data_IF_961340669015
#
_entry.id   IF_961340669015
#
_cell.length_a   1.000
_cell.length_b   1.000
_cell.length_c   1.000
_cell.angle_alpha   90.00
_cell.angle_beta   90.00
_cell.angle_gamma   90.00
#
_symmetry.space_group_name_H-M   'P 1'
#
loop_
_entity.id
_entity.type
_entity.pdbx_description
1 polymer ?
#
# COMPACT_ATOMS: atom_id res chain seq x y z
N UNK A 1 -3.98 -1.42 -2.97
CA UNK A 1 -2.94 -0.88 -1.84
C UNK A 1 -2.89 0.81 -1.18
N UNK A 2 -2.98 0.85 -0.24
CA UNK A 2 -2.81 2.51 0.29
C UNK A 2 -1.70 2.48 1.20
N UNK A 3 -1.00 3.51 1.04
CA UNK A 3 0.15 3.94 1.73
C UNK A 3 0.35 5.57 2.32
N UNK A 4 0.60 5.13 3.40
CA UNK A 4 0.71 6.83 4.15
C UNK A 4 2.23 7.01 4.12
N UNK A 5 2.78 8.64 3.63
CA UNK A 5 4.27 8.87 3.89
C UNK A 5 4.23 10.04 4.06
N UNK A 6 5.17 9.87 5.20
CA UNK A 6 5.54 11.23 5.69
C UNK A 6 6.97 12.16 4.68
N UNK A 7 6.80 13.01 4.12
CA UNK A 7 8.36 14.27 4.08
C UNK A 7 9.01 14.79 4.64
N UNK A 8 9.77 15.54 4.32
CA UNK A 8 10.29 16.37 5.38
C UNK A 8 10.51 17.74 4.34
N UNK A 9 10.35 17.64 3.28
CA UNK A 9 9.54 18.82 2.32
C UNK A 9 8.29 18.58 1.81
N UNK A 10 7.55 19.69 0.93
CA UNK A 10 6.79 19.63 0.07
C UNK A 10 7.28 18.74 -1.17
N UNK A 11 6.13 17.98 -1.58
CA UNK A 11 6.57 17.21 -2.56
C UNK A 11 5.38 17.63 -3.77
N UNK A 12 5.55 18.21 -5.12
CA UNK A 12 5.08 18.30 -6.07
C UNK A 12 4.94 17.04 -6.86
N UNK A 13 4.05 16.22 -7.17
CA UNK A 13 3.49 14.78 -7.66
C UNK A 13 2.29 14.36 -7.85
N UNK A 14 1.73 13.95 -8.69
CA UNK A 14 0.39 13.30 -9.03
C UNK A 14 0.21 12.14 -8.26
N UNK A 15 1.45 11.19 -7.63
CA UNK A 15 1.14 10.01 -7.14
C UNK A 15 0.90 10.73 -5.13
N UNK A 16 1.27 11.66 -4.52
CA UNK A 16 1.21 12.20 -3.70
C UNK A 16 -0.15 13.06 -3.11
N UNK A 17 -0.76 12.21 -2.38
CA UNK A 17 -2.58 12.78 -2.49
C UNK A 17 -2.25 13.52 -0.95
N UNK A 18 -2.01 15.06 -1.12
CA UNK A 18 -2.04 15.59 -0.01
C UNK A 18 -3.37 15.49 1.12
N UNK A 19 -3.10 15.29 2.27
CA UNK A 19 -3.81 14.61 3.39
C UNK A 19 -4.65 16.17 4.45
N UNK A 20 -4.36 16.99 4.00
CA UNK A 20 -4.72 18.21 4.15
C UNK A 20 -4.87 18.16 5.93
N UNK A 21 -5.81 18.87 6.05
CA UNK A 21 -6.29 19.17 7.74
C UNK A 21 -6.72 17.41 8.41
N UNK A 22 -7.24 17.01 7.51
CA UNK A 22 -7.99 15.63 8.40
C UNK A 22 -6.88 14.90 8.61
N UNK A 23 -5.22 14.64 8.04
CA UNK A 23 -4.09 13.79 8.78
C UNK A 23 -3.28 14.86 9.18
N UNK A 24 -3.80 16.00 9.09
CA UNK A 24 -2.64 17.44 10.17
C UNK A 24 -2.44 17.03 11.64
N UNK A 25 -1.16 16.00 11.47
CA UNK A 25 -0.74 15.48 12.88
C UNK A 25 -0.70 16.45 13.89
N UNK A 26 -0.72 16.73 14.46
CA UNK A 26 -1.15 17.75 15.94
C UNK A 26 0.57 18.12 15.46
N UNK A 27 -0.09 19.39 15.64
CA UNK A 27 1.44 20.49 15.68
C UNK A 27 1.64 19.61 17.02
N UNK A 28 3.13 19.03 17.11
CA UNK A 28 3.29 18.22 18.13
C UNK A 28 3.88 19.06 18.59
N UNK A 29 3.57 19.78 20.12
CA UNK A 29 3.42 21.48 20.91
C UNK A 29 5.19 21.42 20.91
N UNK A 30 6.22 20.31 21.09
CA UNK A 30 7.16 20.78 21.42
C UNK A 30 8.38 20.02 20.23
N UNK A 31 8.18 20.33 18.91
CA UNK A 31 8.58 19.91 17.77
C UNK A 31 8.45 20.45 16.62
N UNK A 32 9.45 21.79 16.15
CA UNK A 32 9.08 22.55 14.74
C UNK A 32 9.35 21.93 13.93
N UNK A 33 9.12 20.76 13.42
CA UNK A 33 9.46 19.81 12.20
C UNK A 33 7.71 20.20 11.96
N UNK A 34 7.90 20.97 10.63
CA UNK A 34 6.40 20.97 9.37
C UNK A 34 6.78 19.34 8.69
N UNK A 35 6.02 18.33 9.18
CA UNK A 35 6.11 17.15 8.21
C UNK A 35 5.39 17.08 7.54
N UNK A 36 5.11 17.30 6.11
CA UNK A 36 4.16 16.74 5.03
C UNK A 36 3.57 15.29 4.76
N UNK A 37 2.36 15.13 5.05
CA UNK A 37 1.76 14.09 4.82
C UNK A 37 0.98 13.61 3.74
N UNK A 38 1.37 12.70 3.07
CA UNK A 38 0.25 12.23 1.85
C UNK A 38 -0.26 10.58 2.16
N UNK A 39 -1.05 10.55 1.19
CA UNK A 39 -1.41 9.09 0.51
C UNK A 39 -1.26 8.98 -0.75
N UNK A 40 -0.52 7.61 -0.69
CA UNK A 40 -0.66 6.94 -2.23
C UNK A 40 -2.07 6.16 -2.24
N UNK A 41 -2.95 6.22 -3.24
CA UNK A 41 -4.47 4.96 -3.91
C UNK A 41 -3.52 4.38 -4.66
N UNK A 42 -2.37 3.38 -4.54
CA UNK A 42 -2.18 2.47 -5.44
C UNK A 42 -1.01 2.76 -6.64
N UNK A 43 -0.53 2.06 -7.21
CA UNK A 43 0.13 2.87 -8.52
C UNK A 43 1.73 3.14 -8.01
N UNK A 44 1.79 3.23 -7.05
CA UNK A 44 3.47 3.93 -6.53
C UNK A 44 4.86 2.35 -6.82
N UNK A 45 5.09 2.66 -7.65
CA UNK A 45 6.41 1.92 -7.41
C UNK A 45 7.60 2.75 -5.95
N UNK A 46 8.85 1.39 -6.10
CA UNK A 46 9.33 1.96 -4.95
C UNK A 46 10.46 3.02 -5.24
N UNK A 47 10.93 2.89 -6.51
CA UNK A 47 11.29 4.14 -7.56
C UNK A 47 10.58 5.56 -7.17
N UNK A 48 9.71 5.22 -7.08
CA UNK A 48 8.56 6.48 -7.29
C UNK A 48 8.39 7.40 -6.05
N UNK A 49 9.28 7.00 -4.58
CA UNK A 49 9.46 7.38 -3.53
C UNK A 49 10.47 8.50 -3.37
N UNK A 50 10.02 9.71 -3.34
CA UNK A 50 10.87 10.87 -2.78
C UNK A 50 11.74 11.11 -1.99
N UNK A 51 13.19 11.54 -2.68
CA UNK A 51 13.83 12.14 -1.00
C UNK A 51 13.74 12.62 -0.30
N UNK A 52 13.99 12.25 0.79
CA UNK A 52 13.58 12.48 2.16
C UNK A 52 11.86 12.83 2.57
N UNK A 53 11.56 11.48 1.93
CA UNK A 53 10.26 10.91 2.64
C UNK A 53 10.48 9.52 3.08
N UNK A 54 9.82 9.12 3.95
CA UNK A 54 9.58 7.60 4.49
C UNK A 54 8.02 6.91 4.41
N UNK A 55 7.79 6.23 4.12
CA UNK A 55 6.90 5.16 4.19
C UNK A 55 6.20 4.29 5.99
N UNK A 56 4.87 5.02 6.02
CA UNK A 56 5.10 5.25 7.40
C UNK A 56 4.06 4.13 7.48
N UNK A 57 2.85 3.68 6.71
CA UNK A 57 1.81 3.02 7.05
C UNK A 57 1.69 2.33 5.68
N UNK A 58 1.28 0.77 5.11
CA UNK A 58 0.50 0.20 4.25
C UNK A 58 -0.72 -0.52 5.04
N UNK A 59 -1.84 -0.18 3.91
CA UNK A 59 -2.65 -1.28 4.11
C UNK A 59 -3.79 -1.30 2.70
N UNK A 60 -3.97 -2.86 2.90
CA UNK A 60 -4.89 -3.10 1.67
C UNK A 60 -6.41 -2.93 1.49
N UNK A 61 -6.62 -2.54 0.31
CA UNK A 61 -8.27 -2.55 -0.22
C UNK A 61 -8.25 -3.22 -0.67
N UNK A 62 -10.27 -3.24 -0.76
CA UNK A 62 -10.60 -4.30 -0.93
C UNK A 62 -10.86 -3.97 -2.59
N UNK A 63 -10.97 -2.73 -3.22
CA UNK A 63 -11.25 -2.31 -4.64
C UNK A 63 -10.06 -2.32 -5.11
N UNK A 64 -9.73 -2.92 -6.54
CA UNK A 64 -8.68 -2.94 -6.93
C UNK A 64 -8.47 -0.93 -8.17
N UNK A 65 -9.39 -0.51 -8.03
CA UNK A 65 -9.44 1.05 -8.98
C UNK A 65 -10.00 2.45 -8.17
N UNK A 66 -8.78 2.85 -7.87
CA UNK A 66 -8.71 3.72 -6.60
C UNK A 66 -9.02 4.92 -7.43
N UNK A 67 -9.23 5.38 -8.83
CA UNK A 67 -9.43 6.62 -9.22
C UNK A 67 -10.17 7.25 -8.80
N UNK A 68 -10.22 8.63 -8.39
CA UNK A 68 -11.47 9.47 -8.17
C UNK A 68 -12.13 9.51 -7.13
N UNK A 69 -11.99 8.53 -5.87
CA UNK A 69 -12.62 8.03 -4.73
C UNK A 69 -12.64 9.54 -4.15
N UNK A 70 -13.61 9.78 -3.34
CA UNK A 70 -13.63 10.46 -2.52
C UNK A 70 -13.35 10.35 -0.99
N UNK A 71 -13.49 11.53 0.15
CA UNK A 71 -12.69 10.91 0.98
C UNK A 71 -13.71 9.81 1.87
N UNK A 72 -15.10 10.05 1.51
CA UNK A 72 -15.92 9.32 2.38
C UNK A 72 -15.79 7.82 1.62
N UNK A 73 -15.18 7.51 0.58
CA UNK A 73 -15.44 5.97 -0.17
C UNK A 73 -14.34 5.65 0.59
N UNK A 74 -12.90 6.87 0.91
CA UNK A 74 -11.95 6.17 1.26
C UNK A 74 -12.05 5.67 2.89
N UNK A 75 -12.29 6.17 3.35
CA UNK A 75 -13.21 5.96 5.14
C UNK A 75 -14.34 4.63 4.90
N UNK A 76 -14.79 4.45 4.07
CA UNK A 76 -15.55 3.64 4.23
C UNK A 76 -15.10 2.00 3.48
N UNK A 77 -14.21 1.99 2.29
CA UNK A 77 -13.19 1.08 2.43
C UNK A 77 -12.33 0.53 3.53
N UNK A 78 -11.76 1.74 4.12
CA UNK A 78 -10.76 1.53 5.34
C UNK A 78 -11.45 0.76 6.28
N UNK A 79 -12.28 1.05 6.81
CA UNK A 79 -13.63 0.55 8.04
C UNK A 79 -14.09 -0.86 7.80
N UNK A 80 -14.24 -1.16 6.10
CA UNK A 80 -14.08 -2.78 5.71
C UNK A 80 -13.31 -2.87 5.98
N UNK A 81 -11.94 -2.76 5.67
CA UNK A 81 -10.51 -3.43 5.36
C UNK A 81 -10.10 -4.08 4.56
N UNK A 82 -9.90 -5.71 4.65
CA UNK A 82 -9.45 -6.31 3.40
C UNK A 82 -9.74 -7.91 3.82
N UNK A 83 -10.42 -8.80 2.97
CA UNK A 83 -11.08 -9.73 3.29
C UNK A 83 -9.56 -10.79 3.31
N UNK A 84 -8.97 -11.84 4.34
CA UNK A 84 -8.54 -12.72 4.01
C UNK A 84 -8.54 -14.21 3.69
N UNK A 85 -7.95 -14.86 2.87
CA UNK A 85 -8.19 -15.96 2.19
C UNK A 85 -6.65 -16.75 2.50
N UNK A 86 -7.53 -18.34 3.03
CA UNK A 86 -6.76 -19.58 2.70
C UNK A 86 -6.82 -19.97 1.72
N UNK A 87 -5.66 -20.05 0.96
CA UNK A 87 -5.75 -20.87 -0.14
C UNK A 87 -5.21 -22.19 0.12
N UNK A 88 -6.19 -23.29 -0.08
CA UNK A 88 -5.47 -25.01 0.02
C UNK A 88 -4.27 -25.21 -1.25
N UNK A 89 -3.39 -24.97 -1.03
CA UNK A 89 -2.35 -25.45 -2.18
C UNK A 89 -1.42 -26.51 -2.04
N UNK A 90 -1.31 -27.63 -2.68
CA UNK A 90 -0.63 -29.07 -2.01
C UNK A 90 0.68 -28.57 -3.00
N UNK A 91 1.69 -28.24 -2.80
CA UNK A 91 2.88 -28.73 -3.36
C UNK A 91 2.84 -29.82 -3.35
N UNK A 92 2.83 -30.29 -5.30
CA UNK A 92 3.18 -31.83 -5.20
C UNK A 92 4.25 -32.02 -5.67
N UNK A 93 4.73 -32.99 -6.29
CA UNK A 93 5.99 -33.64 -6.65
C UNK A 93 6.67 -32.45 -7.23
N UNK A 94 7.01 -31.48 -6.47
CA UNK A 94 7.93 -30.70 -6.62
C UNK A 94 9.61 -30.94 -6.22
N UNK A 95 10.34 -30.53 -7.37
CA UNK A 95 12.40 -30.80 -6.68
C UNK A 95 12.74 -29.94 -6.19
N UNK A 96 12.48 -28.74 -5.71
CA UNK A 96 13.36 -27.28 -5.13
C UNK A 96 11.97 -26.91 -3.88
N UNK A 97 10.79 -26.82 -4.74
CA UNK A 97 9.45 -26.05 -3.76
C UNK A 97 8.43 -25.54 -4.94
N UNK A 98 7.60 -25.38 -4.60
CA UNK A 98 6.81 -24.10 -5.10
C UNK A 98 6.01 -23.19 -5.10
N UNK A 99 5.64 -22.59 -5.56
CA UNK A 99 4.66 -20.92 -5.44
C UNK A 99 3.59 -20.93 -5.98
N UNK A 100 2.34 -20.02 -5.18
CA UNK A 100 1.04 -20.09 -5.64
C UNK A 100 1.48 -18.97 -6.46
N UNK A 101 0.99 -18.85 -7.80
CA UNK A 101 0.44 -17.88 -8.24
C UNK A 101 -0.48 -16.93 -8.49
N UNK A 102 -1.32 -15.78 -8.85
CA UNK A 102 -2.32 -15.15 -9.01
C UNK A 102 -3.37 -15.82 -9.89
N UNK A 103 -2.98 -16.45 -10.68
CA UNK A 103 -3.78 -18.09 -10.96
C UNK A 103 -4.51 -18.94 -10.13
N UNK A 104 -4.10 -19.24 -9.14
CA UNK A 104 -4.40 -20.37 -8.28
C UNK A 104 -3.50 -21.44 -8.68
N UNK A 105 -2.87 -21.33 -9.73
CA UNK A 105 -1.78 -22.57 -9.93
C UNK A 105 -0.65 -22.68 -8.96
N UNK A 106 0.49 -23.82 -8.59
CA UNK A 106 1.20 -24.28 -7.91
C UNK A 106 2.19 -24.62 -8.34
N UNK A 107 2.63 -24.23 -9.59
CA UNK A 107 4.62 -24.82 -10.33
C UNK A 107 5.22 -24.55 -9.43
N UNK A 108 6.24 -25.45 -10.25
CA UNK A 108 7.65 -25.79 -9.11
C UNK A 108 8.16 -25.04 -9.56
N UNK A 109 8.87 -24.95 -9.10
CA UNK A 109 10.68 -24.56 -8.86
C UNK A 109 11.65 -25.80 -8.98
N UNK A 110 12.47 -25.25 -10.62
CA UNK A 110 12.96 -27.02 -10.83
C UNK A 110 12.80 -27.50 -11.81
N UNK A 111 11.19 -27.76 -11.70
CA UNK A 111 10.62 -28.52 -12.43
C UNK A 111 9.76 -30.14 -11.50
N UNK A 112 9.07 -30.85 -12.13
CA UNK A 112 8.37 -32.25 -11.43
C UNK A 112 9.43 -33.34 -10.92
N UNK A 113 9.13 -34.26 -10.01
CA UNK A 113 9.85 -35.72 -10.44
C UNK A 113 9.07 -36.69 -11.13
#
# INVERSE_FOLDING_TARGET
MMIFINCANPVNSPLYLDTGACLNGGKYPNVSLSIYSYVNVGGMKASDLMGMCSLERMTLLPVKDYKNMSFKEIHSLLEYGFELSWHSSSCGRCANGCYIEDSNRTPCIGGQY
#
